data_IF_242069272274
#
_entry.id   IF_242069272274
#
_cell.length_a   1.000
_cell.length_b   1.000
_cell.length_c   1.000
_cell.angle_alpha   90.00
_cell.angle_beta   90.00
_cell.angle_gamma   90.00
#
_symmetry.space_group_name_H-M   'P 1'
#
loop_
_entity.id
_entity.type
_entity.pdbx_description
1 polymer ?
#
# COMPACT_ATOMS: atom_id res chain seq x y z
N UNK A 1 33.78 49.01 -30.29
CA UNK A 1 32.32 48.92 -29.17
C UNK A 1 32.29 47.62 -28.60
N UNK A 2 33.11 47.00 -27.26
CA UNK A 2 33.46 45.71 -26.86
C UNK A 2 32.49 45.45 -26.23
N UNK A 3 31.24 44.22 -27.07
CA UNK A 3 30.24 43.53 -26.06
C UNK A 3 31.49 42.40 -25.04
N UNK A 4 31.15 43.23 -23.39
CA UNK A 4 31.37 41.92 -22.82
C UNK A 4 30.11 41.12 -22.50
N UNK A 5 30.48 40.53 -23.05
CA UNK A 5 29.77 38.67 -23.04
C UNK A 5 29.47 38.15 -21.41
N UNK A 6 28.09 38.78 -20.62
CA UNK A 6 27.85 38.41 -19.76
C UNK A 6 28.18 36.45 -18.87
N UNK A 7 29.38 36.72 -18.55
CA UNK A 7 29.51 34.96 -18.38
C UNK A 7 28.27 34.54 -17.08
N UNK A 8 28.42 35.67 -16.30
CA UNK A 8 27.44 35.41 -15.43
C UNK A 8 25.83 34.77 -15.54
N UNK A 9 25.32 35.11 -16.91
CA UNK A 9 23.89 34.87 -17.18
C UNK A 9 24.12 33.29 -17.93
N UNK A 10 25.25 32.88 -18.17
CA UNK A 10 25.46 31.23 -18.67
C UNK A 10 25.27 30.39 -17.15
N UNK A 11 26.09 31.17 -16.58
CA UNK A 11 26.32 30.45 -14.72
C UNK A 11 25.05 29.95 -14.67
N UNK A 12 24.04 30.67 -14.08
CA UNK A 12 22.74 30.79 -13.75
C UNK A 12 21.95 29.95 -14.34
N UNK A 13 22.64 29.73 -15.82
CA UNK A 13 21.99 28.64 -17.17
C UNK A 13 22.10 27.49 -16.74
N UNK A 14 23.84 26.74 -16.30
CA UNK A 14 24.08 26.11 -16.22
C UNK A 14 23.43 25.04 -14.87
N UNK A 15 23.11 26.26 -13.92
CA UNK A 15 23.04 26.42 -12.75
C UNK A 15 21.48 25.36 -12.63
N UNK A 16 20.91 25.97 -12.80
CA UNK A 16 19.17 25.84 -13.62
C UNK A 16 18.92 24.17 -14.39
N UNK A 17 20.10 24.14 -15.27
CA UNK A 17 20.21 23.11 -15.91
C UNK A 17 20.32 21.83 -14.68
N UNK A 18 21.41 22.05 -13.87
CA UNK A 18 21.88 20.74 -13.17
C UNK A 18 20.52 20.85 -12.24
N UNK A 19 20.26 21.65 -11.51
CA UNK A 19 18.52 21.41 -10.26
C UNK A 19 17.36 20.74 -11.29
N UNK A 20 17.66 20.69 -12.78
CA UNK A 20 16.38 20.05 -13.53
C UNK A 20 16.79 18.97 -13.79
N UNK A 21 18.31 18.15 -13.71
CA UNK A 21 18.75 17.09 -13.79
C UNK A 21 18.51 16.59 -12.62
N UNK A 22 18.95 16.60 -11.62
CA UNK A 22 18.38 16.02 -10.10
C UNK A 22 17.25 16.00 -9.65
N UNK A 23 16.31 16.84 -10.56
CA UNK A 23 14.83 16.74 -9.79
C UNK A 23 14.46 15.30 -11.20
N UNK A 24 14.51 14.60 -11.87
CA UNK A 24 14.44 13.89 -12.95
C UNK A 24 14.69 12.28 -12.08
N UNK A 25 15.58 11.95 -11.56
CA UNK A 25 15.97 10.77 -10.86
C UNK A 25 14.94 10.22 -9.95
N UNK A 26 13.96 11.20 -9.08
CA UNK A 26 13.14 10.91 -8.48
C UNK A 26 11.29 10.36 -9.02
N UNK A 27 11.44 11.35 -10.34
CA UNK A 27 10.38 10.51 -11.08
C UNK A 27 10.09 9.32 -11.99
N UNK A 28 11.59 8.48 -12.16
CA UNK A 28 11.36 7.29 -12.66
C UNK A 28 11.18 6.43 -11.60
N UNK A 29 10.92 6.24 -10.18
CA UNK A 29 10.42 5.47 -8.92
C UNK A 29 8.67 5.54 -9.43
N UNK A 30 8.38 6.70 -9.70
CA UNK A 30 6.86 7.30 -9.83
C UNK A 30 6.35 6.09 -11.01
N UNK A 31 7.22 6.51 -12.02
CA UNK A 31 6.54 5.39 -13.40
C UNK A 31 5.99 4.46 -14.07
N UNK A 32 6.98 3.69 -13.13
CA UNK A 32 6.77 2.03 -13.27
C UNK A 32 5.77 1.57 -12.64
N UNK A 33 5.20 2.39 -11.75
CA UNK A 33 3.80 2.10 -10.41
C UNK A 33 2.66 1.87 -11.28
N UNK A 34 2.67 2.97 -12.48
CA UNK A 34 1.16 3.29 -13.50
C UNK A 34 0.65 2.28 -14.41
N UNK A 35 1.65 1.13 -14.85
CA UNK A 35 1.70 0.57 -16.00
C UNK A 35 1.69 -1.23 -15.54
N UNK A 36 1.61 -1.32 -14.37
CA UNK A 36 2.06 -2.21 -13.80
C UNK A 36 -0.01 -3.08 -13.24
N UNK A 37 -0.35 -3.84 -14.41
CA UNK A 37 -1.35 -4.70 -14.87
C UNK A 37 -1.41 -5.51 -13.52
N UNK A 38 -2.13 -5.47 -12.40
CA UNK A 38 -2.67 -6.54 -11.23
C UNK A 38 -2.71 -7.62 -12.02
N UNK A 39 -1.85 -8.83 -11.78
CA UNK A 39 -2.44 -10.35 -12.53
C UNK A 39 -3.65 -11.21 -12.07
N UNK A 40 -4.70 -11.47 -12.30
CA UNK A 40 -5.96 -12.41 -12.01
C UNK A 40 -5.18 -12.89 -10.91
N UNK A 41 -4.19 -13.68 -10.91
CA UNK A 41 -3.63 -13.89 -9.62
C UNK A 41 -3.17 -13.34 -8.81
N UNK A 42 -3.29 -12.69 -7.68
CA UNK A 42 -2.95 -12.02 -6.93
C UNK A 42 -3.86 -12.00 -5.47
N UNK A 43 -3.07 -11.49 -4.58
CA UNK A 43 -3.15 -11.84 -2.92
C UNK A 43 -3.58 -10.37 -2.67
N UNK A 44 -5.29 -10.05 -1.86
CA UNK A 44 -5.53 -8.82 -1.61
C UNK A 44 -4.94 -8.72 0.07
N UNK A 45 -5.31 -7.23 -0.10
CA UNK A 45 -6.12 -7.00 1.34
C UNK A 45 -6.81 -6.31 1.87
N UNK A 46 -7.60 -6.79 2.50
CA UNK A 46 -9.08 -6.21 3.08
C UNK A 46 -9.08 -6.29 5.17
N UNK A 47 -9.15 -5.00 5.44
CA UNK A 47 -9.42 -4.40 6.81
C UNK A 47 -10.54 -3.70 6.69
N UNK A 48 -11.29 -4.43 7.95
CA UNK A 48 -12.57 -3.87 8.47
C UNK A 48 -12.28 -3.41 9.82
N UNK A 49 -12.65 -2.50 9.83
CA UNK A 49 -12.75 -1.42 11.13
C UNK A 49 -13.99 -2.12 11.99
N UNK A 50 -13.56 -1.40 13.52
CA UNK A 50 -14.89 -1.73 14.41
C UNK A 50 -16.08 -0.93 14.48
N UNK A 51 -15.99 0.41 13.72
CA UNK A 51 -16.96 1.25 13.39
C UNK A 51 -16.77 2.28 12.56
N UNK A 52 -17.38 3.01 12.35
CA UNK A 52 -17.07 4.29 11.15
C UNK A 52 -16.91 5.35 12.13
N UNK A 53 -16.51 5.03 13.32
CA UNK A 53 -16.14 6.94 14.40
C UNK A 53 -15.04 6.43 13.72
N UNK A 54 -14.30 8.45 13.85
CA UNK A 54 -12.89 8.54 13.77
C UNK A 54 -11.64 7.88 14.04
N UNK A 55 -12.02 7.47 15.08
CA UNK A 55 -11.12 6.52 16.26
C UNK A 55 -10.78 5.57 15.52
N UNK A 56 -11.75 4.96 15.12
CA UNK A 56 -11.95 3.60 14.66
C UNK A 56 -11.43 3.10 12.59
N UNK A 57 -11.49 4.13 12.37
CA UNK A 57 -11.22 4.69 10.94
C UNK A 57 -9.70 4.80 11.05
N UNK A 58 -9.00 5.92 11.69
CA UNK A 58 -7.98 5.96 12.21
C UNK A 58 -7.00 5.11 12.85
N UNK A 59 -6.98 4.09 13.55
CA UNK A 59 -6.22 3.11 13.87
C UNK A 59 -6.57 1.49 12.50
N UNK A 60 -7.64 1.62 12.13
CA UNK A 60 -7.80 0.78 10.79
C UNK A 60 -6.61 1.29 9.70
N UNK A 61 -5.91 2.74 9.48
CA UNK A 61 -4.68 2.89 8.74
C UNK A 61 -3.62 2.61 9.42
N UNK A 62 -3.75 2.71 10.63
CA UNK A 62 -2.61 2.30 11.33
C UNK A 62 -2.09 0.89 11.31
N UNK A 63 -3.09 0.25 11.54
CA UNK A 63 -2.95 -1.45 11.12
C UNK A 63 -2.46 -1.81 9.78
N UNK A 64 -3.50 -0.90 8.99
CA UNK A 64 -3.07 -1.09 7.73
C UNK A 64 -1.23 -1.23 7.30
N UNK A 65 -0.62 0.44 7.66
CA UNK A 65 0.54 0.36 7.71
C UNK A 65 1.52 -0.70 8.29
N UNK A 66 1.17 -0.85 9.03
CA UNK A 66 1.97 -2.15 9.74
C UNK A 66 2.13 -3.29 9.32
N UNK A 67 0.88 -3.86 8.92
CA UNK A 67 0.71 -5.08 8.65
C UNK A 67 1.25 -5.12 6.86
N UNK A 68 0.98 -4.08 5.92
CA UNK A 68 1.64 -3.44 4.38
C UNK A 68 3.11 -3.75 5.02
N UNK A 69 3.65 -2.92 5.84
CA UNK A 69 5.55 -2.99 6.03
C UNK A 69 6.01 -4.28 6.09
N UNK A 70 5.32 -5.00 7.00
CA UNK A 70 5.89 -6.47 7.65
C UNK A 70 5.55 -7.25 6.40
N UNK A 71 4.47 -7.54 5.63
CA UNK A 71 3.89 -8.16 4.80
C UNK A 71 4.86 -8.36 3.54
N UNK A 72 5.56 -6.58 2.95
CA UNK A 72 6.11 -6.23 2.01
C UNK A 72 7.88 -7.11 2.56
N UNK A 73 8.05 -6.92 3.82
CA UNK A 73 9.38 -7.38 4.21
C UNK A 73 9.65 -8.64 3.64
N UNK A 74 8.58 -9.75 3.71
CA UNK A 74 8.84 -11.11 3.60
C UNK A 74 8.52 -11.28 2.20
N UNK A 75 7.60 -10.54 1.45
CA UNK A 75 6.93 -10.99 0.22
C UNK A 75 8.14 -9.68 -0.82
N UNK A 76 9.43 -9.06 -0.23
CA UNK A 76 10.63 -8.74 -1.20
C UNK A 76 11.21 -9.51 -1.85
N UNK A 77 11.71 -11.00 -0.79
CA UNK A 77 11.86 -12.32 -2.13
C UNK A 77 11.20 -13.59 -2.66
N UNK A 78 10.15 -13.76 -2.64
CA UNK A 78 9.50 -14.70 -3.37
C UNK A 78 9.68 -14.85 -4.85
N UNK A 79 10.00 -16.02 -5.25
CA UNK A 79 9.82 -16.20 -7.32
C UNK A 79 8.73 -16.62 -7.60
N UNK A 80 7.56 -15.43 -6.85
CA UNK A 80 6.15 -16.18 -7.53
C UNK A 80 4.97 -15.87 -6.05
N UNK A 81 3.87 -16.02 -6.72
CA UNK A 81 2.34 -16.09 -5.82
C UNK A 81 2.26 -17.22 -5.01
N UNK A 82 2.70 -18.12 -5.29
CA UNK A 82 2.87 -19.48 -4.59
C UNK A 82 3.34 -19.35 -3.38
N UNK A 83 4.60 -19.01 -3.20
CA UNK A 83 5.34 -18.98 -2.29
C UNK A 83 5.38 -17.53 -1.50
N UNK A 84 4.51 -16.54 -2.18
CA UNK A 84 4.06 -15.45 -1.19
C UNK A 84 2.54 -15.75 -0.15
N UNK A 85 2.13 -16.31 -1.11
CA UNK A 85 0.78 -16.73 -0.11
C UNK A 85 1.20 -18.25 0.62
N UNK A 86 2.09 -18.64 0.57
CA UNK A 86 2.75 -19.87 1.82
C UNK A 86 3.27 -18.73 3.00
N UNK A 87 4.31 -18.08 2.42
CA UNK A 87 4.64 -17.05 3.53
C UNK A 87 4.05 -16.66 4.30
N UNK A 88 2.65 -15.09 3.64
CA UNK A 88 1.54 -14.93 4.07
C UNK A 88 0.74 -15.96 5.28
N UNK A 89 0.44 -17.06 5.07
CA UNK A 89 -0.05 -17.78 5.82
C UNK A 89 0.56 -18.58 6.99
N UNK A 90 1.98 -18.85 6.62
CA UNK A 90 3.04 -19.39 7.81
C UNK A 90 2.70 -17.74 9.12
N UNK A 91 2.35 -17.03 8.22
CA UNK A 91 3.27 -15.78 9.46
C UNK A 91 1.50 -14.94 9.81
N UNK A 92 0.71 -15.75 9.67
CA UNK A 92 -0.37 -15.06 10.22
C UNK A 92 -0.54 -14.98 11.67
N UNK A 93 0.01 -16.20 12.51
CA UNK A 93 0.00 -15.14 14.02
C UNK A 93 0.74 -14.10 14.40
N UNK A 94 1.39 -13.82 13.07
CA UNK A 94 2.50 -12.82 13.74
C UNK A 94 2.41 -11.82 12.68
N UNK A 95 1.31 -11.93 11.96
CA UNK A 95 0.15 -10.66 11.48
C UNK A 95 -1.01 -9.97 12.41
N UNK A 96 -1.49 -11.49 13.34
CA UNK A 96 -2.57 -11.32 14.85
C UNK A 96 -1.59 -9.84 15.45
N UNK A 97 -0.05 -11.02 15.92
CA UNK A 97 0.54 -10.18 17.25
C UNK A 97 0.55 -8.57 16.82
N UNK A 98 0.75 -8.17 15.58
CA UNK A 98 1.36 -6.82 14.85
C UNK A 98 -0.03 -5.84 15.31
N UNK A 99 -1.08 -6.96 14.45
CA UNK A 99 -2.87 -6.32 14.95
C UNK A 99 -2.95 -5.42 16.65
N UNK A 100 -2.64 -6.69 17.51
CA UNK A 100 -2.20 -6.73 18.54
C UNK A 100 -2.05 -5.35 19.07
N UNK A 101 -0.36 -5.58 18.84
CA UNK A 101 0.23 -4.32 19.25
C UNK A 101 -0.02 -3.15 19.09
N UNK A 102 -0.68 -2.73 17.83
CA UNK A 102 -0.96 -1.59 17.46
C UNK A 102 -2.02 -1.33 17.67
N UNK A 103 -3.31 -1.58 18.32
CA UNK A 103 -4.60 -1.59 19.01
C UNK A 103 -4.04 -1.43 20.57
N UNK A 104 -2.95 -2.66 21.32
CA UNK A 104 -2.84 -2.48 22.43
C UNK A 104 -2.21 -0.73 22.84
N UNK A 105 -0.95 -0.46 21.94
CA UNK A 105 -0.02 0.91 21.89
C UNK A 105 -1.14 2.10 21.89
N UNK A 106 -2.48 2.06 21.25
CA UNK A 106 -3.19 2.92 20.64
C UNK A 106 -4.84 2.97 21.92
N UNK A 107 -4.65 2.03 23.12
CA UNK A 107 -5.73 2.06 23.72
C UNK A 107 -6.77 1.30 23.70
N UNK A 108 -6.88 0.57 22.57
CA UNK A 108 -8.16 -0.02 22.31
C UNK A 108 -7.94 -1.43 22.36
N UNK A 109 -8.96 -2.00 23.04
CA UNK A 109 -9.21 -3.28 23.37
C UNK A 109 -10.60 -4.34 23.08
N UNK A 110 -11.02 -3.97 21.89
CA UNK A 110 -11.82 -5.03 20.97
C UNK A 110 -11.30 -6.15 20.68
N UNK A 111 -12.00 -7.38 19.92
CA UNK A 111 -10.94 -8.89 19.56
C UNK A 111 -10.45 -7.80 18.35
N UNK A 112 -9.72 -9.17 17.93
CA UNK A 112 -8.89 -8.80 16.14
C UNK A 112 -8.90 -10.57 15.58
N UNK A 113 -8.72 -10.60 14.53
CA UNK A 113 -8.67 -11.46 14.02
C UNK A 113 -8.13 -11.59 12.39
N UNK A 114 -7.11 -12.29 12.02
CA UNK A 114 -6.39 -12.11 10.47
C UNK A 114 -6.58 -13.36 9.86
N UNK A 115 -6.80 -13.81 8.40
CA UNK A 115 -7.22 -14.87 8.10
C UNK A 115 -6.16 -14.32 6.56
N UNK A 116 -5.81 -15.63 6.02
CA UNK A 116 -6.28 -15.57 4.31
C UNK A 116 -7.32 -16.47 3.78
N UNK A 117 -7.88 -15.72 2.62
CA UNK A 117 -9.34 -16.65 2.43
C UNK A 117 -9.77 -16.06 1.16
N UNK A 118 -10.52 -16.52 0.66
CA UNK A 118 -11.55 -15.88 -0.21
C UNK A 118 -12.44 -15.10 -0.24
N UNK A 119 -12.43 -13.85 -0.28
CA UNK A 119 -13.37 -12.37 -0.35
C UNK A 119 -13.87 -11.91 -0.70
N UNK A 120 -15.25 -11.37 -0.81
CA UNK A 120 -15.91 -10.88 -1.63
C UNK A 120 -15.04 -9.13 -1.87
N UNK A 121 -15.02 -8.79 -2.58
CA UNK A 121 -14.50 -7.05 -3.11
C UNK A 121 -15.76 -6.85 -3.87
N UNK A 122 -15.10 -5.39 -4.00
CA UNK A 122 -16.33 -4.70 -4.95
C UNK A 122 -15.46 -4.10 -6.22
N UNK A 123 -15.81 -3.37 -6.94
CA UNK A 123 -15.23 -3.50 -8.42
C UNK A 123 -14.12 -2.12 -8.01
N UNK A 124 -12.82 -1.87 -8.15
CA UNK A 124 -11.68 -1.30 -7.70
C UNK A 124 -11.30 -0.42 -9.09
N UNK A 125 -11.29 0.58 -8.84
CA UNK A 125 -9.73 1.43 -10.27
C UNK A 125 -8.27 1.59 -9.45
N UNK A 126 -7.48 0.97 -9.90
CA UNK A 126 -5.96 1.16 -9.97
C UNK A 126 -5.18 1.34 -11.19
N UNK A 127 -5.15 2.59 -11.20
CA UNK A 127 -4.13 3.49 -11.94
C UNK A 127 -5.50 3.86 -13.52
N UNK A 128 -5.14 3.04 -14.60
CA UNK A 128 -6.27 2.99 -15.75
C UNK A 128 -7.01 2.38 -15.46
N UNK A 129 -7.15 1.31 -14.89
CA UNK A 129 -7.94 0.16 -14.86
C UNK A 129 -9.16 -0.03 -13.90
N UNK A 130 -9.68 -0.51 -14.48
CA UNK A 130 -11.04 -1.02 -13.73
C UNK A 130 -10.93 -2.78 -13.24
N UNK A 131 -10.92 -3.10 -12.14
CA UNK A 131 -11.03 -4.96 -11.49
C UNK A 131 -12.45 -4.85 -10.86
N UNK A 132 -13.51 -5.58 -11.69
CA UNK A 132 -14.46 -5.97 -11.32
C UNK A 132 -14.37 -6.47 -9.67
N UNK A 133 -16.07 -6.28 -9.31
CA UNK A 133 -16.43 -6.73 -8.80
C UNK A 133 -16.54 -8.61 -8.69
N UNK A 134 -15.89 -9.16 -7.75
CA UNK A 134 -15.65 -10.27 -7.19
C UNK A 134 -15.32 -11.36 -6.47
N UNK A 135 -15.01 -12.58 -6.20
CA UNK A 135 -14.17 -12.83 -5.01
C UNK A 135 -12.61 -12.88 -5.80
N UNK A 136 -11.87 -12.83 -4.37
CA UNK A 136 -11.02 -12.98 -4.49
C UNK A 136 -9.81 -13.35 -3.06
N UNK A 137 -8.87 -14.23 -3.35
CA UNK A 137 -7.75 -14.32 -2.33
C UNK A 137 -7.50 -13.03 -1.40
N UNK A 138 -7.61 -13.24 -0.20
CA UNK A 138 -6.97 -11.91 0.45
C UNK A 138 -6.39 -11.86 1.92
N UNK A 139 -5.80 -11.40 2.42
CA UNK A 139 -5.48 -11.36 3.71
C UNK A 139 -6.23 -10.44 4.48
N UNK A 140 -7.55 -11.02 5.14
CA UNK A 140 -9.08 -10.13 5.88
C UNK A 140 -8.46 -10.25 7.19
N UNK A 141 -8.16 -8.76 7.59
CA UNK A 141 -7.81 -8.13 9.41
C UNK A 141 -9.59 -7.70 9.56
N UNK A 142 -10.20 -8.64 10.40
CA UNK A 142 -11.38 -7.81 11.02
C UNK A 142 -10.92 -7.33 12.14
N UNK A 143 -11.29 -6.14 12.60
CA UNK A 143 -11.22 -5.38 14.07
C UNK A 143 -12.57 -5.32 14.51
N UNK A 144 -12.46 -5.87 15.77
CA UNK A 144 -13.72 -5.48 16.87
C UNK A 144 -15.37 -6.15 15.77
N UNK A 145 -16.11 -5.67 15.59
CA UNK A 145 -17.01 -6.54 15.22
C UNK A 145 -17.35 -6.37 13.81
N UNK A 146 -16.43 -5.46 13.35
CA UNK A 146 -16.06 -5.34 11.64
C UNK A 146 -17.22 -4.97 10.60
N UNK A 147 -17.99 -3.25 11.45
CA UNK A 147 -19.25 -3.10 11.21
C UNK A 147 -18.67 -1.41 10.12
N UNK A 148 -17.44 -1.30 10.32
CA UNK A 148 -16.83 0.08 9.80
C UNK A 148 -16.90 0.03 8.29
N UNK A 149 -16.36 1.00 7.92
CA UNK A 149 -15.78 1.16 6.23
C UNK A 149 -14.49 0.14 6.36
N UNK A 150 -14.78 -0.52 5.09
CA UNK A 150 -13.35 -1.50 4.10
C UNK A 150 -12.31 -0.71 3.65
N UNK A 151 -10.89 -0.91 4.41
CA UNK A 151 -9.69 -0.85 3.54
C UNK A 151 -9.75 -2.08 2.30
N UNK A 152 -9.45 -1.55 1.24
CA UNK A 152 -9.41 -2.68 -0.20
C UNK A 152 -7.78 -1.71 -0.53
N UNK A 153 -6.69 -3.23 -0.68
CA UNK A 153 -5.81 -3.11 -2.00
C UNK A 153 -5.33 -4.19 -1.83
N UNK A 154 -4.15 -4.56 -3.12
CA UNK A 154 -3.11 -5.32 -3.51
C UNK A 154 -1.90 -5.32 -2.88
N UNK A 155 -2.15 -7.01 -2.10
CA UNK A 155 -1.03 -6.73 -1.46
C UNK A 155 0.24 -7.22 -1.98
N UNK A 156 -0.16 -8.62 -3.03
CA UNK A 156 1.10 -8.76 -3.50
C UNK A 156 0.87 -9.06 -5.22
N UNK A 157 1.15 -8.26 -6.50
CA UNK A 157 1.98 -7.44 -6.36
C UNK A 157 1.81 -6.01 -5.32
N UNK A 158 3.24 -5.13 -4.62
CA UNK A 158 2.64 -4.65 -3.86
C UNK A 158 2.01 -3.30 -4.02
N UNK A 159 0.86 -3.23 -4.31
CA UNK A 159 0.51 -1.93 -4.84
C UNK A 159 -0.51 -1.04 -3.66
N UNK A 160 -0.38 -1.22 -2.35
CA UNK A 160 -1.17 -1.08 -1.53
C UNK A 160 -0.89 0.81 -0.85
N UNK A 161 0.51 1.11 -1.78
CA UNK A 161 0.74 2.55 -1.63
C UNK A 161 0.00 3.61 -2.38
N UNK A 162 -0.73 3.07 -3.75
CA UNK A 162 -1.17 3.42 -4.42
C UNK A 162 -2.53 4.31 -4.31
N UNK A 163 -3.22 3.92 -3.74
CA UNK A 163 -4.58 3.34 -3.32
C UNK A 163 -5.15 4.59 -2.14
N UNK A 164 -4.09 5.62 -1.74
CA UNK A 164 -4.63 6.41 -0.67
C UNK A 164 -5.51 7.39 -0.98
N UNK A 165 -6.66 7.44 -2.13
CA UNK A 165 -7.30 8.00 -3.11
C UNK A 165 -8.66 7.78 -2.68
N UNK A 166 -9.05 6.80 -2.27
CA UNK A 166 -10.36 5.96 -2.05
C UNK A 166 -10.78 5.20 -0.95
N UNK A 167 -10.40 5.97 0.18
CA UNK A 167 -10.94 5.34 1.89
C UNK A 167 -11.72 6.61 2.33
#
# INVERSE_FOLDING_TARGET
>A
MIKRTSYRSYLFILFAIFIMMMSWDETKANASILDQKIPQESIRLRILANSDSPEDQWIKRKVRDAVIQEVNEWVSQPQGIEQARQMISQHIPQINQIVAQVLHDNGFAYSYQSELGIVPFPAKIYGNEVYPAGNYEALRVTLGEGKGQNWWCVLFPPLCFVDAVSG
#
